data_IF_028517423674
#
_entry.id   IF_028517423674
#
_cell.length_a   1.000
_cell.length_b   1.000
_cell.length_c   1.000
_cell.angle_alpha   90.00
_cell.angle_beta   90.00
_cell.angle_gamma   90.00
#
_symmetry.space_group_name_H-M   'P 1'
#
loop_
_entity.id
_entity.type
_entity.pdbx_description
1 polymer ?
#
# COMPACT_ATOMS: atom_id res chain seq x y z
N UNK A 1 38.74 36.75 -35.59
CA UNK A 1 37.84 36.22 -34.74
C UNK A 1 36.70 35.68 -35.58
N UNK A 2 35.60 34.80 -35.32
CA UNK A 2 34.36 34.89 -35.69
C UNK A 2 33.90 35.11 -34.49
N UNK A 3 32.76 36.07 -34.42
CA UNK A 3 31.72 36.51 -33.78
C UNK A 3 30.07 35.98 -33.69
N UNK A 4 29.98 35.32 -33.03
CA UNK A 4 28.69 34.15 -33.35
C UNK A 4 28.17 35.01 -32.11
N UNK A 5 27.47 35.94 -32.75
CA UNK A 5 25.87 37.14 -32.09
C UNK A 5 25.13 36.58 -32.66
N UNK A 6 24.40 35.39 -31.95
CA UNK A 6 23.04 35.07 -32.18
C UNK A 6 22.21 36.22 -32.01
N UNK A 7 21.38 36.72 -32.76
CA UNK A 7 20.52 37.44 -32.95
C UNK A 7 19.01 37.13 -32.20
N UNK A 8 18.38 37.90 -31.45
CA UNK A 8 17.22 37.91 -30.65
C UNK A 8 16.40 37.16 -31.70
N UNK A 9 16.07 36.94 -32.24
CA UNK A 9 15.16 36.83 -33.37
C UNK A 9 15.86 35.56 -33.75
N UNK A 10 16.82 34.31 -33.81
CA UNK A 10 17.02 33.06 -34.10
C UNK A 10 17.19 32.90 -32.45
N UNK A 11 17.08 33.62 -31.23
CA UNK A 11 16.60 33.43 -30.16
C UNK A 11 15.21 32.67 -29.63
N UNK A 12 14.17 33.36 -30.46
CA UNK A 12 12.91 32.97 -30.50
C UNK A 12 12.45 32.09 -31.02
N UNK A 13 13.13 31.58 -32.58
CA UNK A 13 13.05 30.80 -33.75
C UNK A 13 13.74 29.45 -32.98
N UNK A 14 14.18 29.25 -32.21
CA UNK A 14 14.71 28.45 -31.20
C UNK A 14 13.95 27.84 -30.06
N UNK A 15 13.30 29.06 -29.02
CA UNK A 15 12.48 28.64 -28.12
C UNK A 15 11.18 28.20 -28.67
N UNK A 16 10.72 28.54 -29.58
CA UNK A 16 9.51 28.52 -30.40
C UNK A 16 9.46 27.01 -30.95
N UNK A 17 10.62 26.22 -31.80
CA UNK A 17 11.08 24.93 -32.10
C UNK A 17 11.07 24.57 -31.21
N UNK A 18 11.48 24.55 -29.83
CA UNK A 18 11.85 24.37 -28.60
C UNK A 18 10.50 23.63 -27.88
N UNK A 19 9.19 24.89 -28.12
CA UNK A 19 8.38 24.57 -27.23
C UNK A 19 7.35 23.58 -28.32
N UNK A 20 7.39 23.67 -29.46
CA UNK A 20 6.65 22.94 -30.50
C UNK A 20 6.96 21.55 -29.80
N UNK A 21 8.50 20.85 -30.14
CA UNK A 21 9.21 19.30 -29.95
C UNK A 21 8.65 19.36 -28.60
N UNK A 22 8.55 19.96 -27.15
CA UNK A 22 7.74 19.50 -25.94
C UNK A 22 6.25 19.36 -26.35
N UNK A 23 5.44 20.19 -26.82
CA UNK A 23 4.49 20.07 -27.25
C UNK A 23 3.93 18.63 -27.67
N UNK A 24 4.57 18.40 -28.77
CA UNK A 24 4.86 16.95 -29.89
C UNK A 24 4.63 15.59 -28.74
N UNK A 25 5.85 15.64 -27.93
CA UNK A 25 5.93 14.80 -26.63
C UNK A 25 5.06 14.80 -25.45
N UNK A 26 4.58 15.86 -25.02
CA UNK A 26 3.89 15.44 -24.53
C UNK A 26 2.08 15.43 -24.93
N UNK A 27 1.85 15.03 -26.27
CA UNK A 27 1.17 14.84 -27.03
C UNK A 27 1.27 13.24 -27.22
N UNK A 28 2.25 12.77 -27.62
CA UNK A 28 2.76 11.39 -27.89
C UNK A 28 3.01 10.78 -26.29
N UNK A 29 3.17 11.32 -25.53
CA UNK A 29 3.00 10.28 -24.25
C UNK A 29 1.45 10.26 -23.20
N UNK A 30 0.53 10.95 -23.63
CA UNK A 30 -0.72 11.22 -23.62
C UNK A 30 -1.72 10.29 -24.92
N UNK A 31 -1.13 9.91 -25.79
CA UNK A 31 -1.40 9.05 -26.72
C UNK A 31 -1.11 7.79 -26.38
N UNK A 32 0.23 7.40 -25.76
CA UNK A 32 0.51 5.86 -25.35
C UNK A 32 -0.34 5.81 -23.72
N UNK A 33 -0.59 6.56 -22.68
CA UNK A 33 -1.47 6.62 -21.68
C UNK A 33 -2.23 6.06 -21.98
N UNK A 34 -3.29 6.63 -23.24
CA UNK A 34 -4.63 5.98 -23.52
C UNK A 34 -4.49 5.22 -23.74
N UNK A 35 -3.48 4.57 -24.80
CA UNK A 35 -3.51 2.60 -24.68
C UNK A 35 -3.35 2.07 -23.83
N UNK A 36 -2.28 2.51 -23.07
CA UNK A 36 -2.34 1.87 -21.86
C UNK A 36 -3.46 1.76 -20.78
N UNK A 37 -3.90 2.83 -20.46
CA UNK A 37 -5.74 2.22 -19.86
C UNK A 37 -6.54 1.47 -20.53
N UNK A 38 -6.56 1.96 -21.99
CA UNK A 38 -7.51 0.78 -22.76
C UNK A 38 -6.96 -0.52 -22.50
N UNK A 39 -5.58 -0.67 -22.87
CA UNK A 39 -5.24 -2.22 -22.37
C UNK A 39 -5.48 -2.57 -20.70
N UNK A 40 -5.37 -1.93 -19.90
CA UNK A 40 -5.65 -2.37 -18.34
C UNK A 40 -6.88 -2.64 -18.45
N UNK A 41 -8.15 -1.89 -18.96
CA UNK A 41 -9.58 -2.06 -18.70
C UNK A 41 -10.24 -3.63 -19.86
N UNK A 42 -9.43 -3.53 -20.84
CA UNK A 42 -9.66 -4.92 -21.44
C UNK A 42 -9.01 -5.95 -20.86
N UNK A 43 -7.58 -6.34 -20.07
CA UNK A 43 -7.35 -7.30 -19.03
C UNK A 43 -8.29 -7.48 -17.94
N UNK A 44 -8.94 -6.83 -17.22
CA UNK A 44 -10.05 -6.45 -16.53
C UNK A 44 -11.07 -7.49 -16.99
N UNK A 45 -11.24 -6.97 -17.82
CA UNK A 45 -12.46 -7.54 -19.46
C UNK A 45 -12.37 -9.39 -19.65
N UNK A 46 -11.22 -9.30 -20.12
CA UNK A 46 -10.65 -10.84 -20.77
C UNK A 46 -10.18 -11.76 -19.46
N UNK A 47 -10.12 -11.48 -18.12
CA UNK A 47 -10.22 -12.37 -17.18
C UNK A 47 -10.99 -13.16 -16.65
N UNK A 48 -12.35 -12.31 -16.43
CA UNK A 48 -13.96 -12.77 -16.70
C UNK A 48 -14.01 -13.67 -17.71
N UNK A 49 -13.47 -13.66 -19.18
CA UNK A 49 -14.04 -14.15 -20.27
C UNK A 49 -12.95 -15.48 -20.65
N UNK A 50 -11.70 -15.91 -20.03
CA UNK A 50 -10.97 -17.17 -20.18
C UNK A 50 -11.56 -18.20 -19.38
N UNK A 51 -12.49 -18.97 -20.03
CA UNK A 51 -13.58 -20.40 -19.93
C UNK A 51 -14.37 -20.73 -21.11
N UNK A 52 -14.04 -20.17 -22.26
CA UNK A 52 -14.91 -21.09 -23.35
C UNK A 52 -14.06 -21.57 -24.24
N UNK A 53 -13.75 -22.45 -24.73
CA UNK A 53 -13.51 -23.44 -26.12
C UNK A 53 -12.93 -24.94 -25.45
N UNK A 54 -13.69 -25.56 -25.24
CA UNK A 54 -14.34 -26.92 -26.32
C UNK A 54 -13.68 -28.46 -26.13
N UNK A 55 -14.19 -29.10 -25.55
CA UNK A 55 -14.16 -30.62 -26.55
C UNK A 55 -15.15 -31.40 -25.72
N UNK A 56 -15.78 -32.14 -26.66
CA UNK A 56 -16.41 -32.99 -26.49
C UNK A 56 -15.53 -34.58 -26.09
N UNK A 57 -15.92 -35.33 -25.53
CA UNK A 57 -17.06 -36.32 -25.07
C UNK A 57 -17.50 -36.83 -23.79
N UNK A 58 -18.49 -37.66 -23.51
CA UNK A 58 -18.37 -38.93 -23.12
C UNK A 58 -18.31 -38.61 -21.37
N UNK A 59 -18.99 -38.72 -20.49
CA UNK A 59 -19.52 -39.95 -19.74
C UNK A 59 -18.79 -39.50 -18.08
N UNK A 60 -20.14 -39.98 -17.22
CA UNK A 60 -20.43 -39.68 -15.98
C UNK A 60 -20.11 -39.12 -14.25
N UNK A 61 -21.58 -38.53 -13.98
CA UNK A 61 -21.67 -38.13 -12.68
C UNK A 61 -21.01 -38.01 -11.59
N UNK A 62 -21.51 -37.11 -10.47
CA UNK A 62 -20.42 -36.86 -9.89
C UNK A 62 -20.05 -37.47 -8.21
N UNK A 63 -19.21 -37.37 -7.55
CA UNK A 63 -19.00 -37.04 -5.90
C UNK A 63 -17.52 -36.42 -5.45
N UNK A 64 -18.44 -35.91 -4.82
CA UNK A 64 -17.87 -35.48 -3.25
C UNK A 64 -16.42 -34.80 -3.63
N UNK A 65 -16.41 -33.14 -3.27
CA UNK A 65 -15.93 -32.65 -2.10
C UNK A 65 -14.39 -32.73 -1.39
N UNK A 66 -13.29 -32.42 -1.70
CA UNK A 66 -12.40 -32.00 -0.72
C UNK A 66 -11.15 -31.62 -1.58
N UNK A 67 -11.07 -30.34 -2.28
CA UNK A 67 -9.85 -30.06 -2.48
C UNK A 67 -9.32 -29.34 -1.48
N UNK A 68 -8.33 -29.74 -0.93
CA UNK A 68 -7.39 -28.96 -0.24
C UNK A 68 -6.42 -27.83 -0.95
N UNK A 69 -6.86 -26.30 -0.91
CA UNK A 69 -6.22 -25.37 -1.41
C UNK A 69 -5.44 -24.76 -0.75
N UNK A 70 -4.54 -25.11 -0.39
CA UNK A 70 -2.86 -24.64 0.04
C UNK A 70 -1.76 -24.94 -1.00
N UNK A 71 -1.72 -24.46 -2.08
CA UNK A 71 -0.78 -24.12 -2.80
C UNK A 71 -1.05 -23.44 -3.83
N UNK A 72 -0.34 -22.16 -4.05
CA UNK A 72 -0.92 -21.51 -5.76
C UNK A 72 -0.95 -20.11 -5.77
N UNK A 73 -0.54 -19.57 -4.53
CA UNK A 73 -0.49 -17.91 -4.90
C UNK A 73 1.17 -17.99 -4.70
N UNK A 74 2.08 -17.94 -5.14
CA UNK A 74 3.12 -17.33 -5.89
C UNK A 74 3.27 -17.32 -7.01
N UNK A 75 2.50 -16.76 -7.65
CA UNK A 75 2.95 -16.38 -8.94
C UNK A 75 3.08 -14.76 -8.73
N UNK A 76 4.47 -14.87 -8.01
CA UNK A 76 5.38 -13.55 -7.84
C UNK A 76 5.43 -12.33 -9.55
N UNK A 77 4.37 -11.63 -8.92
CA UNK A 77 4.37 -10.21 -10.04
C UNK A 77 5.83 -9.73 -9.93
N UNK A 78 6.40 -10.18 -10.93
CA UNK A 78 8.26 -9.53 -11.12
C UNK A 78 7.62 -8.13 -11.79
N UNK A 79 7.34 -7.93 -11.18
CA UNK A 79 7.15 -5.93 -11.67
C UNK A 79 8.23 -5.03 -10.87
N UNK A 80 9.40 -5.27 -11.62
CA UNK A 80 10.71 -4.55 -11.89
C UNK A 80 10.18 -3.04 -11.55
N UNK A 81 10.23 -2.43 -10.39
CA UNK A 81 10.14 -1.05 -10.16
C UNK A 81 11.11 -0.80 -9.39
N UNK A 82 12.02 0.01 -10.14
CA UNK A 82 12.70 0.92 -10.09
C UNK A 82 12.24 1.75 -8.75
N UNK A 83 12.92 1.67 -7.45
CA UNK A 83 12.61 2.49 -5.97
C UNK A 83 11.38 1.86 -5.63
N UNK A 84 10.68 0.83 -5.77
CA UNK A 84 9.56 0.48 -5.33
C UNK A 84 10.32 -0.49 -3.75
N UNK A 85 10.30 -0.08 -2.27
CA UNK A 85 10.64 -0.73 -1.41
C UNK A 85 9.79 -2.83 -1.49
N UNK A 86 10.81 -3.28 -1.10
CA UNK A 86 10.25 -4.89 -1.51
C UNK A 86 9.14 -5.19 -0.33
N UNK A 87 8.51 -5.93 -0.27
CA UNK A 87 7.39 -6.34 0.56
C UNK A 87 8.05 -7.21 1.99
N UNK A 88 9.18 -7.28 1.50
CA UNK A 88 10.24 -8.13 2.99
C UNK A 88 10.82 -7.01 3.53
N UNK A 89 11.34 -5.89 2.97
CA UNK A 89 11.78 -4.54 3.49
C UNK A 89 10.70 -3.76 4.08
N UNK A 90 9.76 -3.58 3.91
CA UNK A 90 8.46 -3.25 4.22
C UNK A 90 8.07 -3.94 5.65
N UNK A 91 7.91 -5.16 5.51
CA UNK A 91 7.42 -5.95 6.91
C UNK A 91 8.67 -5.57 7.60
N UNK A 92 9.84 -5.97 7.38
CA UNK A 92 10.74 -5.75 8.14
C UNK A 92 10.44 -4.29 8.67
N UNK A 93 10.76 -3.19 8.50
CA UNK A 93 10.50 -1.72 8.51
C UNK A 93 9.26 -1.51 9.87
N UNK A 94 8.40 -2.15 9.54
CA UNK A 94 7.38 -2.59 10.29
C UNK A 94 7.12 -2.54 11.70
N UNK A 95 8.17 -3.96 11.32
CA UNK A 95 8.19 -4.88 12.68
C UNK A 95 9.64 -4.26 13.62
N UNK A 96 10.42 -3.92 13.16
CA UNK A 96 11.48 -3.55 13.47
C UNK A 96 10.59 -1.86 14.60
N UNK A 97 9.97 -0.92 13.86
CA UNK A 97 9.23 0.00 13.76
C UNK A 97 8.57 -0.21 15.19
N UNK A 98 7.54 -1.21 15.14
CA UNK A 98 6.83 -1.63 16.30
C UNK A 98 7.86 -1.72 17.26
N UNK A 99 8.54 -3.02 16.99
CA UNK A 99 9.44 -3.02 18.40
C UNK A 99 10.01 -2.59 19.48
N UNK A 100 10.42 -1.22 18.15
CA UNK A 100 11.19 -0.21 18.80
C UNK A 100 10.18 0.50 19.86
N UNK A 101 8.93 0.75 19.11
CA UNK A 101 8.31 1.64 20.36
C UNK A 101 7.93 0.62 21.47
N UNK A 102 7.81 -0.64 21.51
CA UNK A 102 7.10 -1.17 22.44
C UNK A 102 8.18 -1.17 24.02
N UNK A 103 9.51 -1.69 22.87
CA UNK A 103 10.72 -1.55 23.90
C UNK A 103 11.43 -0.30 24.55
N UNK A 104 10.66 0.29 23.60
CA UNK A 104 11.34 1.89 23.94
C UNK A 104 10.36 2.33 25.22
N UNK A 105 8.85 1.96 25.25
CA UNK A 105 7.85 2.02 25.82
C UNK A 105 7.99 0.89 27.33
N UNK A 106 8.87 0.27 27.61
CA UNK A 106 8.81 -0.68 28.21
C UNK A 106 8.75 -0.24 29.54
N UNK A 107 8.54 1.69 30.36
CA UNK A 107 7.81 1.84 31.06
C UNK A 107 6.62 2.41 31.38
N UNK A 108 5.98 2.93 30.03
CA UNK A 108 5.07 3.69 29.88
C UNK A 108 3.56 2.95 29.17
N UNK A 109 3.22 2.12 29.86
CA UNK A 109 1.92 1.79 29.90
C UNK A 109 1.10 2.67 30.42
N UNK A 110 1.00 3.84 30.38
CA UNK A 110 0.21 4.87 31.03
C UNK A 110 -1.11 5.03 30.95
N UNK A 111 -1.14 3.07 31.79
CA UNK A 111 -1.83 3.00 32.17
C UNK A 111 -2.99 4.75 33.70
N UNK A 112 -4.01 5.16 32.74
CA UNK A 112 -4.26 6.22 33.28
C UNK A 112 -5.14 5.96 35.58
N UNK A 113 -3.92 6.26 35.67
CA UNK A 113 -4.37 6.24 37.16
C UNK A 113 -4.91 7.12 38.01
N UNK A 114 -5.83 7.55 38.35
CA UNK A 114 -6.92 8.46 38.82
C UNK A 114 -6.37 8.84 40.56
N UNK A 115 -6.17 10.09 40.44
CA UNK A 115 -4.84 10.55 41.64
C UNK A 115 -5.51 9.86 42.84
N UNK A 116 -6.66 9.19 43.18
CA UNK A 116 -7.10 8.84 44.13
C UNK A 116 -6.89 7.52 44.58
N UNK A 117 -6.68 6.92 43.13
CA UNK A 117 -6.26 5.49 43.12
C UNK A 117 -5.23 5.08 44.49
N UNK A 118 -4.05 6.15 44.55
CA UNK A 118 -3.66 5.85 45.95
C UNK A 118 -3.77 6.53 47.08
N UNK A 119 -4.78 7.18 46.89
CA UNK A 119 -5.49 7.58 48.56
C UNK A 119 -6.72 6.21 49.02
N UNK A 120 -7.43 5.83 48.02
CA UNK A 120 -8.04 4.40 48.23
C UNK A 120 -7.69 3.63 49.07
N UNK A 121 -6.26 2.82 48.46
CA UNK A 121 -5.21 1.93 48.86
C UNK A 121 -4.57 2.22 50.16
N UNK A 122 -4.19 3.81 50.67
CA UNK A 122 -3.90 4.16 51.65
C UNK A 122 -5.41 3.85 52.71
N UNK A 123 -6.49 3.95 52.12
CA UNK A 123 -7.31 4.09 53.07
C UNK A 123 -8.13 2.98 53.40
N UNK A 124 -6.83 1.57 53.57
CA UNK A 124 -7.39 0.39 54.24
C UNK A 124 -7.81 0.81 55.68
N UNK A 125 -8.70 0.07 55.40
CA UNK A 125 -9.68 0.18 56.77
C UNK A 125 -9.23 0.04 57.69
N UNK A 126 -8.86 0.58 58.82
CA UNK A 126 -8.15 -0.26 60.23
C UNK A 126 -9.11 -1.33 60.65
N UNK A 127 -7.97 -2.37 60.77
CA UNK A 127 -8.68 -3.76 61.41
C UNK A 127 -9.64 -3.15 62.73
N UNK A 128 -10.95 -3.04 62.60
CA UNK A 128 -12.06 -2.67 63.79
C UNK A 128 -12.94 -1.35 63.52
N UNK A 129 -12.63 -0.59 62.35
CA UNK A 129 -13.75 0.24 61.99
C UNK A 129 -15.19 -0.80 61.71
N UNK A 130 -16.46 -0.07 62.51
CA UNK A 130 -18.00 -0.65 62.40
C UNK A 130 -18.11 0.27 62.05
N UNK A 131 -19.06 0.27 60.56
CA UNK A 131 -19.80 1.05 60.05
C UNK A 131 -20.78 1.73 60.75
N UNK A 132 -21.20 2.92 60.89
CA UNK A 132 -22.45 3.50 61.59
C UNK A 132 -23.65 2.09 61.58
N UNK A 133 -24.21 2.27 62.16
CA UNK A 133 -26.08 1.53 61.94
C UNK A 133 -26.98 2.88 62.00
N UNK A 134 -27.58 2.44 60.41
CA UNK A 134 -28.57 3.47 60.58
C UNK A 134 -29.68 3.61 61.51
N UNK A 135 -30.21 4.29 61.99
CA UNK A 135 -31.21 4.90 63.11
C UNK A 135 -32.75 4.28 62.24
#
# INVERSE_FOLDING_TARGET
>A
MVTNATTIEEQLASLTRAIEGLMKHVQEQNAQIARLINKADNTDANHIMGKQVETHDEVETPARQQYTEKDKYAKELQISFDGLISVDQLKEFIEGTIRSKIEGTSKSSITYSKSYTPRIDCLKVLMGYQPPKFR
#
